data_IF_489607241796
#
_entry.id   IF_489607241796
#
_cell.length_a   1.000
_cell.length_b   1.000
_cell.length_c   1.000
_cell.angle_alpha   90.00
_cell.angle_beta   90.00
_cell.angle_gamma   90.00
#
_symmetry.space_group_name_H-M   'P 1'
#
loop_
_entity.id
_entity.type
_entity.pdbx_description
1 polymer ?
#
# COMPACT_ATOMS: atom_id res chain seq x y z
N UNK A 1 5.66 -16.07 -16.82
CA UNK A 1 5.52 -15.32 -15.18
C UNK A 1 5.80 -15.91 -14.27
N UNK A 2 6.44 -15.67 -13.20
CA UNK A 2 6.67 -16.04 -12.20
C UNK A 2 5.26 -15.82 -10.89
N UNK A 3 5.41 -17.08 -10.54
CA UNK A 3 4.08 -17.87 -9.52
C UNK A 3 4.54 -17.21 -8.73
N UNK A 4 3.50 -16.82 -7.75
CA UNK A 4 3.42 -16.33 -6.70
C UNK A 4 3.09 -17.52 -5.69
N UNK A 5 4.35 -18.55 -4.89
CA UNK A 5 3.98 -19.40 -3.77
C UNK A 5 3.12 -18.79 -3.01
N UNK A 6 1.79 -19.93 -2.62
CA UNK A 6 1.42 -20.25 -1.12
C UNK A 6 0.11 -20.44 -1.90
N UNK A 7 -1.26 -20.56 -1.04
CA UNK A 7 -2.59 -20.57 -1.19
C UNK A 7 -3.65 -19.34 -0.96
N UNK A 8 -4.75 -19.04 -1.78
CA UNK A 8 -5.13 -18.05 -1.40
C UNK A 8 -6.33 -18.48 -0.10
N UNK A 9 -6.34 -17.16 0.99
CA UNK A 9 -6.78 -17.65 2.42
C UNK A 9 -8.33 -17.47 2.01
N UNK A 10 -8.87 -18.43 3.07
CA UNK A 10 -10.43 -18.17 2.95
C UNK A 10 -10.93 -16.43 2.88
N UNK A 11 -12.29 -16.21 2.47
CA UNK A 11 -12.47 -15.04 2.77
C UNK A 11 -13.09 -14.32 3.88
N UNK A 12 -13.27 -15.55 4.53
CA UNK A 12 -13.96 -15.46 5.85
C UNK A 12 -13.01 -14.92 7.18
N UNK A 13 -11.75 -14.95 7.11
CA UNK A 13 -10.55 -15.10 7.61
C UNK A 13 -9.30 -14.15 7.50
N UNK A 14 -9.77 -13.10 6.82
CA UNK A 14 -9.05 -12.36 6.45
C UNK A 14 -7.98 -11.65 7.16
N UNK A 15 -6.67 -11.55 7.72
CA UNK A 15 -5.72 -11.07 8.72
C UNK A 15 -5.79 -9.73 8.61
N UNK A 16 -5.56 -9.05 9.72
CA UNK A 16 -5.21 -7.47 9.41
C UNK A 16 -4.44 -6.92 9.26
N UNK A 17 -4.83 -5.75 8.19
CA UNK A 17 -4.12 -4.94 7.20
C UNK A 17 -3.75 -5.63 5.73
N UNK A 18 -2.86 -6.08 5.22
CA UNK A 18 -2.71 -6.45 4.14
C UNK A 18 -3.28 -7.89 3.40
N UNK A 19 -3.89 -7.94 3.09
CA UNK A 19 -4.49 -9.69 2.88
C UNK A 19 -3.71 -10.21 2.15
N UNK A 20 -2.69 -9.10 1.09
CA UNK A 20 -1.73 -10.12 0.20
C UNK A 20 -0.06 -9.52 1.16
N UNK A 21 -0.23 -9.63 2.51
CA UNK A 21 1.08 -9.60 3.31
C UNK A 21 1.66 -11.34 3.47
N UNK A 22 0.73 -12.32 3.74
CA UNK A 22 1.27 -13.78 3.39
C UNK A 22 1.91 -14.27 2.37
N UNK A 23 1.52 -13.45 1.10
CA UNK A 23 2.12 -13.77 -0.28
C UNK A 23 2.94 -12.66 -0.88
N UNK A 24 3.19 -11.56 -0.30
CA UNK A 24 3.75 -10.04 -0.78
C UNK A 24 5.62 -10.71 -0.73
N UNK A 25 6.36 -10.73 -1.82
CA UNK A 25 7.86 -10.45 -2.10
C UNK A 25 7.91 -9.39 -0.52
N UNK A 26 7.48 -8.30 -1.19
CA UNK A 26 7.93 -7.01 -0.50
C UNK A 26 7.05 -6.54 0.83
N UNK A 27 6.66 -7.72 1.94
CA UNK A 27 6.06 -7.46 2.70
C UNK A 27 7.33 -7.14 3.86
N UNK A 28 6.56 -5.82 4.77
CA UNK A 28 7.29 -5.61 5.81
C UNK A 28 6.18 -5.37 7.17
N UNK A 29 6.66 -5.02 8.32
CA UNK A 29 6.11 -5.62 9.59
C UNK A 29 4.65 -4.66 9.95
N UNK A 30 4.24 -3.27 9.06
CA UNK A 30 3.08 -2.79 8.95
C UNK A 30 2.15 -3.06 8.05
N UNK A 31 2.59 -3.76 7.31
CA UNK A 31 1.54 -5.08 6.33
C UNK A 31 0.92 -5.52 7.51
N UNK A 32 0.87 -5.70 8.52
CA UNK A 32 -0.15 -6.95 9.13
C UNK A 32 -0.53 -5.82 10.76
N UNK A 33 0.01 -4.95 10.53
CA UNK A 33 -0.23 -4.04 12.08
C UNK A 33 -1.61 -3.27 12.09
N UNK A 34 -2.34 -3.49 10.98
CA UNK A 34 -3.51 -2.52 10.81
C UNK A 34 -3.87 -2.12 9.51
N UNK A 35 -5.01 -1.21 9.80
CA UNK A 35 -5.41 -0.43 8.72
C UNK A 35 -4.03 0.19 7.55
N UNK A 36 -4.65 -0.22 6.22
CA UNK A 36 -4.13 0.30 5.57
C UNK A 36 -4.85 1.99 4.22
N UNK A 37 -4.30 2.86 4.14
CA UNK A 37 -5.22 3.93 3.87
C UNK A 37 -5.39 3.67 2.08
N UNK A 38 -6.26 4.05 1.71
CA UNK A 38 -6.68 4.03 0.00
C UNK A 38 -5.43 5.15 -0.52
N UNK A 39 -4.72 4.86 -1.35
CA UNK A 39 -4.03 6.11 -1.81
C UNK A 39 -4.16 6.04 -3.56
N UNK A 40 -4.38 7.85 -3.87
CA UNK A 40 -4.75 8.11 -5.16
C UNK A 40 -3.54 8.21 -6.29
N UNK A 41 -3.29 7.46 -7.33
CA UNK A 41 -2.02 7.80 -8.09
C UNK A 41 -2.96 8.48 -9.21
N UNK A 42 -2.08 9.19 -10.28
CA UNK A 42 -2.18 10.01 -10.59
C UNK A 42 -3.16 8.89 -12.12
N UNK A 43 -4.14 9.98 -12.55
CA UNK A 43 -5.44 9.43 -13.39
C UNK A 43 -6.44 8.79 -12.26
N UNK A 44 -7.09 7.76 -12.48
CA UNK A 44 -7.64 7.00 -11.69
C UNK A 44 -7.51 5.46 -11.15
N UNK A 45 -5.87 5.73 -10.83
CA UNK A 45 -5.55 4.65 -9.98
C UNK A 45 -5.29 4.59 -8.46
N UNK A 46 -6.33 3.81 -7.68
CA UNK A 46 -5.89 3.51 -6.62
C UNK A 46 -5.96 2.10 -5.83
N UNK A 47 -4.32 2.64 -5.08
CA UNK A 47 -3.85 1.20 -4.34
C UNK A 47 -4.12 1.78 -3.14
N UNK A 48 -3.99 0.64 -2.48
CA UNK A 48 -3.99 0.40 -0.94
C UNK A 48 -2.65 -0.88 -0.55
N UNK A 49 -1.30 -0.31 -0.32
CA UNK A 49 -0.51 -0.82 -0.09
C UNK A 49 0.84 -0.06 0.89
N UNK A 50 1.37 -0.54 1.50
CA UNK A 50 2.47 0.28 2.85
C UNK A 50 3.24 1.25 1.56
N UNK A 51 3.71 0.54 0.67
CA UNK A 51 4.94 1.04 -0.13
C UNK A 51 4.77 2.62 -0.75
N UNK A 52 3.39 2.33 -1.17
CA UNK A 52 2.91 4.41 -1.10
C UNK A 52 2.53 4.81 -0.13
N UNK A 53 2.64 4.49 1.15
CA UNK A 53 2.53 5.36 2.42
C UNK A 53 3.96 6.16 2.41
N UNK A 54 5.02 5.77 2.04
CA UNK A 54 6.30 6.16 2.22
C UNK A 54 6.58 7.03 0.99
N UNK A 55 5.80 6.69 -0.64
CA UNK A 55 6.10 7.35 -1.61
C UNK A 55 5.11 8.76 -1.41
N UNK A 56 3.77 8.25 -0.69
CA UNK A 56 3.15 9.71 -1.24
C UNK A 56 3.56 10.63 0.42
N UNK A 57 4.48 10.39 1.13
CA UNK A 57 5.36 11.27 2.02
C UNK A 57 6.05 12.03 1.71
N UNK A 58 6.29 11.56 0.63
CA UNK A 58 7.44 12.08 -0.21
C UNK A 58 7.36 13.30 -1.46
N UNK A 59 5.97 12.84 -1.99
CA UNK A 59 4.73 13.22 -3.11
C UNK A 59 4.65 14.22 -2.64
N UNK A 60 4.15 14.46 -1.32
CA UNK A 60 3.69 16.21 -0.49
C UNK A 60 4.77 16.69 -0.09
N UNK A 61 6.16 16.65 -0.77
CA UNK A 61 7.10 17.54 -1.14
C UNK A 61 7.18 18.26 -2.11
N UNK A 62 6.68 17.99 -3.22
CA UNK A 62 6.90 18.30 -4.37
C UNK A 62 5.27 19.58 -4.96
N UNK A 63 4.71 19.49 -4.23
CA UNK A 63 3.49 20.81 -4.09
C UNK A 63 3.80 21.87 -3.17
N UNK A 64 4.88 22.21 -2.90
CA UNK A 64 5.25 23.68 -2.47
C UNK A 64 5.35 24.17 -3.40
N UNK A 65 4.55 25.14 -3.82
CA UNK A 65 4.64 26.48 -5.09
C UNK A 65 4.65 27.42 -4.20
N UNK A 66 5.91 27.92 -4.16
CA UNK A 66 6.11 29.28 -3.39
C UNK A 66 5.70 30.42 -4.25
N UNK A 67 4.71 31.13 -3.06
CA UNK A 67 3.86 32.29 -3.52
C UNK A 67 3.56 32.42 -1.97
N UNK A 68 4.54 32.53 -1.08
CA UNK A 68 4.02 33.85 -0.22
C UNK A 68 4.52 35.10 -0.80
N UNK A 69 3.32 35.87 -0.69
CA UNK A 69 3.10 37.14 -0.88
C UNK A 69 3.85 38.14 -0.11
#
# INVERSE_FOLDING_TARGET
>A
LETIEGTVPKPTNLPPGCHFAPRCPHRMPRCTEGEIPLYQLEGSVEVRCVLYDLASAIQMSDQIQPNVR
#
